data_IF_923655029959
#
_entry.id   IF_923655029959
#
_cell.length_a   1.000
_cell.length_b   1.000
_cell.length_c   1.000
_cell.angle_alpha   90.00
_cell.angle_beta   90.00
_cell.angle_gamma   90.00
#
_symmetry.space_group_name_H-M   'P 1'
#
loop_
_entity.id
_entity.type
_entity.pdbx_description
1 polymer ?
#
# COMPACT_ATOMS: atom_id res chain seq x y z
N UNK A 1 3.25 21.98 -6.23
CA UNK A 1 1.83 22.09 -6.19
C UNK A 1 0.99 22.60 -5.45
N UNK A 2 0.43 23.84 -5.59
CA UNK A 2 -0.55 24.83 -4.76
C UNK A 2 -2.34 24.21 -4.53
N UNK A 3 -2.66 24.19 -3.78
CA UNK A 3 -3.31 23.93 -3.24
C UNK A 3 -4.71 25.20 -2.73
N UNK A 4 -6.11 25.90 -3.21
CA UNK A 4 -6.50 26.70 -2.61
C UNK A 4 -7.50 25.94 -1.35
N UNK A 5 -8.17 26.87 -0.62
CA UNK A 5 -9.16 26.90 0.28
C UNK A 5 -10.47 26.26 -0.04
N UNK A 6 -11.25 25.35 0.24
CA UNK A 6 -12.66 25.47 -0.52
C UNK A 6 -13.89 26.04 0.23
N UNK A 7 -14.28 26.94 -0.50
CA UNK A 7 -15.28 27.80 -0.43
C UNK A 7 -16.51 27.06 -0.51
N UNK A 8 -17.05 26.08 -0.79
CA UNK A 8 -18.03 24.78 -1.04
C UNK A 8 -18.04 23.24 -0.47
N UNK A 9 -18.90 23.25 0.35
CA UNK A 9 -19.16 21.79 0.66
C UNK A 9 -18.93 20.63 -0.51
N UNK A 10 -18.20 19.44 0.41
CA UNK A 10 -17.84 18.94 -0.61
C UNK A 10 -19.34 17.92 -1.05
N UNK A 11 -19.78 17.54 -2.64
CA UNK A 11 -20.60 16.66 -2.50
C UNK A 11 -20.34 15.48 -3.82
N UNK A 12 -20.29 14.47 -3.60
CA UNK A 12 -19.84 14.07 -4.71
C UNK A 12 -20.18 12.38 -4.30
N UNK A 13 -19.82 11.62 -5.23
CA UNK A 13 -19.88 10.03 -5.56
C UNK A 13 -19.08 9.85 -6.44
N UNK A 14 -17.77 9.10 -5.97
CA UNK A 14 -16.27 8.39 -6.69
C UNK A 14 -16.37 7.35 -6.84
N UNK A 15 -16.58 7.26 -8.05
CA UNK A 15 -15.82 5.43 -8.85
C UNK A 15 -14.22 5.65 -9.04
N UNK A 16 -14.00 7.12 -9.98
CA UNK A 16 -12.71 6.93 -10.41
C UNK A 16 -11.55 7.17 -9.40
N UNK A 17 -11.40 6.71 -8.39
CA UNK A 17 -10.62 6.00 -7.15
C UNK A 17 -9.18 5.33 -8.18
N UNK A 18 -7.93 5.44 -7.64
CA UNK A 18 -6.57 4.66 -7.86
C UNK A 18 -7.22 3.50 -7.38
N UNK A 19 -7.23 2.49 -8.44
CA UNK A 19 -7.29 1.03 -8.51
C UNK A 19 -6.01 0.43 -6.86
N UNK A 20 -6.68 -0.62 -6.16
CA UNK A 20 -5.43 -1.10 -5.00
C UNK A 20 -4.31 -1.84 -5.60
N UNK A 21 -3.21 -0.73 -5.06
CA UNK A 21 -2.07 -0.85 -5.51
C UNK A 21 -1.29 -2.28 -5.04
N UNK A 22 -1.71 -2.93 -3.90
CA UNK A 22 -1.30 -3.99 -3.50
C UNK A 22 -2.24 -5.32 -4.01
N UNK A 23 -3.19 -4.93 -4.62
CA UNK A 23 -3.76 -6.14 -5.30
C UNK A 23 -3.11 -6.12 -6.62
N UNK A 24 -2.91 -5.01 -7.45
CA UNK A 24 -2.10 -4.73 -8.31
C UNK A 24 -0.98 -5.64 -8.70
N UNK A 25 -0.11 -4.92 -7.91
CA UNK A 25 1.23 -6.17 -7.45
C UNK A 25 1.00 -7.01 -7.95
N UNK A 26 0.07 -7.60 -7.24
CA UNK A 26 -0.22 -9.64 -7.04
C UNK A 26 -0.57 -9.91 -8.40
N UNK A 27 -1.59 -8.90 -8.74
CA UNK A 27 -2.41 -9.42 -10.41
C UNK A 27 -1.18 -9.92 -10.68
N UNK A 28 0.12 -8.74 -11.15
CA UNK A 28 0.92 -9.40 -12.17
C UNK A 28 1.98 -10.26 -11.71
N UNK A 29 2.28 -10.41 -10.48
CA UNK A 29 3.58 -11.23 -9.88
C UNK A 29 2.37 -12.88 -10.14
N UNK A 30 1.01 -12.88 -9.29
CA UNK A 30 0.57 -14.26 -9.61
C UNK A 30 0.25 -14.35 -10.65
N UNK A 31 -0.23 -13.88 -11.73
CA UNK A 31 -0.64 -14.14 -12.97
C UNK A 31 1.22 -15.48 -13.28
N UNK A 32 1.89 -15.45 -13.01
CA UNK A 32 3.18 -16.12 -12.97
C UNK A 32 3.60 -17.12 -12.53
N UNK A 33 1.90 -17.75 -11.41
CA UNK A 33 2.19 -19.21 -11.02
C UNK A 33 0.78 -20.07 -12.04
N UNK A 34 0.34 -19.57 -12.98
CA UNK A 34 -0.48 -20.45 -13.58
C UNK A 34 0.22 -20.76 -14.99
N UNK A 35 -0.57 -21.57 -16.29
CA UNK A 35 -0.11 -21.75 -17.09
C UNK A 35 -0.94 -21.10 -18.07
N UNK A 36 -2.23 -20.26 -17.47
CA UNK A 36 -2.67 -19.50 -18.68
C UNK A 36 -2.98 -17.91 -18.18
N UNK A 37 -3.64 -17.40 -19.32
CA UNK A 37 -3.64 -16.04 -19.40
C UNK A 37 -4.87 -15.64 -18.18
N UNK A 38 -4.15 -14.84 -17.55
CA UNK A 38 -5.01 -14.00 -16.20
C UNK A 38 -5.41 -12.59 -16.70
N UNK A 39 -7.17 -12.83 -16.52
CA UNK A 39 -7.67 -11.00 -16.81
C UNK A 39 -8.02 -10.29 -15.96
N UNK A 40 -7.13 -9.08 -16.03
CA UNK A 40 -7.35 -8.53 -15.24
C UNK A 40 -7.87 -6.88 -15.45
N UNK A 41 -9.25 -6.42 -14.47
CA UNK A 41 -9.90 -5.10 -15.30
C UNK A 41 -9.34 -3.80 -14.35
N UNK A 42 -9.57 -2.93 -14.22
CA UNK A 42 -8.93 -1.98 -13.64
C UNK A 42 -7.65 -1.82 -13.04
N UNK A 43 -6.59 -2.51 -13.87
CA UNK A 43 -5.14 -2.86 -13.50
C UNK A 43 -4.85 -1.19 -12.69
N UNK A 44 -4.20 -0.48 -11.76
CA UNK A 44 -3.72 0.43 -11.43
C UNK A 44 -2.76 0.65 -12.46
N UNK A 45 -2.55 1.65 -13.06
CA UNK A 45 -1.68 2.41 -14.17
C UNK A 45 -0.72 3.46 -13.37
N UNK A 46 0.08 3.32 -11.94
CA UNK A 46 1.03 3.78 -11.82
C UNK A 46 2.42 3.70 -11.90
N UNK A 47 3.54 4.21 -11.62
CA UNK A 47 4.94 3.93 -11.87
C UNK A 47 5.17 2.25 -11.30
N UNK A 48 5.12 2.57 -9.48
CA UNK A 48 5.26 1.24 -9.13
C UNK A 48 4.62 0.27 -9.55
N UNK A 49 3.30 -0.03 -10.20
CA UNK A 49 2.40 -1.01 -10.60
C UNK A 49 2.87 -1.44 -12.04
N UNK A 50 3.45 -0.14 -12.67
CA UNK A 50 3.88 -0.40 -13.93
C UNK A 50 5.13 -1.27 -14.56
N UNK A 51 6.19 -0.40 -13.69
CA UNK A 51 7.57 -1.37 -13.20
C UNK A 51 7.41 -2.73 -12.75
N UNK A 52 6.58 -3.20 -11.70
CA UNK A 52 6.24 -4.74 -11.85
C UNK A 52 5.62 -5.21 -12.93
N UNK A 53 4.96 -4.44 -13.52
CA UNK A 53 4.39 -5.34 -15.18
C UNK A 53 5.40 -5.31 -16.01
N UNK A 54 7.10 -4.54 -16.07
CA UNK A 54 7.98 -4.70 -16.59
C UNK A 54 8.88 -5.62 -15.95
N UNK A 55 9.05 -5.76 -14.85
CA UNK A 55 9.36 -7.21 -14.48
C UNK A 55 9.16 -8.28 -14.73
N UNK A 56 8.09 -8.95 -15.01
CA UNK A 56 7.08 -9.88 -15.05
C UNK A 56 7.37 -10.25 -16.86
N UNK A 57 6.86 -9.42 -17.63
CA UNK A 57 7.93 -9.29 -19.00
C UNK A 57 9.25 -9.51 -19.40
N UNK A 58 9.94 -9.02 -18.46
CA UNK A 58 11.55 -9.87 -18.43
C UNK A 58 11.28 -10.76 -18.23
N UNK A 59 10.94 -11.49 -16.95
CA UNK A 59 10.62 -12.39 -16.53
C UNK A 59 9.80 -14.16 -17.74
N UNK A 60 9.44 -13.34 -18.99
CA UNK A 60 8.85 -14.03 -19.85
C UNK A 60 7.41 -13.81 -20.27
N UNK A 61 6.72 -13.50 -19.56
CA UNK A 61 5.30 -12.98 -19.46
C UNK A 61 4.63 -12.33 -20.82
N UNK A 62 4.24 -12.67 -21.92
CA UNK A 62 3.35 -11.43 -22.69
C UNK A 62 2.12 -10.87 -21.83
N UNK A 63 2.07 -9.54 -22.30
CA UNK A 63 1.38 -8.35 -21.63
C UNK A 63 0.67 -7.73 -22.72
N UNK A 64 -0.68 -8.07 -22.85
CA UNK A 64 -1.57 -7.15 -23.72
C UNK A 64 -2.31 -6.38 -22.73
N UNK A 65 -3.36 -5.54 -23.66
CA UNK A 65 -4.25 -4.35 -23.20
C UNK A 65 -5.62 -4.50 -24.76
N UNK A 66 -6.48 -5.34 -23.98
CA UNK A 66 -7.38 -5.39 -24.78
C UNK A 66 -8.79 -4.97 -24.27
N UNK A 67 -9.71 -3.96 -24.60
CA UNK A 67 -11.18 -3.55 -24.75
C UNK A 67 -11.19 -3.30 -22.71
N UNK A 68 -10.05 -2.65 -22.47
CA UNK A 68 -9.42 -2.15 -20.94
C UNK A 68 -9.22 -3.01 -20.01
N UNK A 69 -9.00 -3.96 -20.45
CA UNK A 69 -8.73 -5.83 -19.63
C UNK A 69 -7.29 -5.46 -20.29
N UNK A 70 -6.31 -5.79 -18.67
CA UNK A 70 -4.98 -6.48 -19.04
C UNK A 70 -4.75 -7.94 -19.01
N UNK A 71 -4.15 -8.38 -20.00
CA UNK A 71 -3.91 -9.92 -20.12
C UNK A 71 -2.59 -10.16 -20.06
N UNK A 72 -2.56 -11.01 -18.88
CA UNK A 72 -0.95 -11.52 -18.25
C UNK A 72 -1.18 -12.85 -19.21
N UNK A 73 -0.12 -13.28 -20.01
CA UNK A 73 -0.26 -14.72 -20.52
C UNK A 73 1.10 -14.98 -20.01
N UNK A 74 1.24 -15.98 -19.13
CA UNK A 74 3.08 -16.20 -18.42
C UNK A 74 3.85 -17.44 -19.28
N UNK A 75 4.82 -17.15 -19.19
CA UNK A 75 5.75 -17.94 -19.96
C UNK A 75 5.42 -19.22 -19.59
N UNK A 76 5.81 -20.87 -20.18
CA UNK A 76 6.14 -22.08 -19.93
C UNK A 76 7.13 -22.28 -18.68
N UNK A 77 7.81 -21.33 -19.32
CA UNK A 77 9.04 -21.59 -18.16
C UNK A 77 9.61 -20.09 -17.50
N UNK A 78 10.27 -19.64 -16.59
CA UNK A 78 10.83 -18.51 -15.96
C UNK A 78 12.16 -18.22 -16.66
N UNK A 79 11.94 -16.99 -17.44
CA UNK A 79 12.88 -16.60 -18.24
C UNK A 79 14.29 -15.82 -17.42
N UNK A 80 15.59 -16.50 -17.61
CA UNK A 80 16.84 -15.72 -16.52
C UNK A 80 16.43 -14.53 -17.73
N UNK A 81 16.34 -13.09 -16.85
CA UNK A 81 16.55 -11.81 -17.86
C UNK A 81 17.77 -11.52 -17.65
N UNK A 82 18.58 -10.92 -19.01
CA UNK A 82 19.32 -10.24 -19.60
C UNK A 82 19.94 -8.93 -18.77
N UNK A 83 18.45 -8.33 -18.14
CA UNK A 83 18.70 -7.02 -17.37
C UNK A 83 18.57 -7.01 -16.07
N UNK A 84 18.60 -5.88 -15.30
CA UNK A 84 18.49 -5.64 -14.37
C UNK A 84 17.08 -5.59 -13.91
N UNK A 85 16.76 -6.04 -12.92
CA UNK A 85 15.09 -5.64 -12.67
C UNK A 85 14.56 -4.32 -12.12
N UNK A 86 14.36 -3.24 -12.50
CA UNK A 86 13.75 -2.40 -12.08
C UNK A 86 12.64 -2.45 -11.47
N UNK A 87 12.37 -2.01 -9.79
CA UNK A 87 11.42 -1.83 -8.94
C UNK A 87 11.31 -0.49 -9.10
N UNK A 88 11.19 0.67 -9.64
CA UNK A 88 11.03 1.97 -9.38
C UNK A 88 11.25 2.39 -7.86
N UNK A 89 10.59 2.90 -7.06
CA UNK A 89 10.07 3.36 -6.06
C UNK A 89 9.51 2.29 -5.22
N UNK A 90 9.16 0.85 -5.89
CA UNK A 90 8.15 0.26 -5.00
C UNK A 90 8.62 -0.82 -4.02
N UNK A 91 8.99 -0.41 -2.82
CA UNK A 91 9.22 -1.54 -1.77
C UNK A 91 8.30 -2.92 -2.00
N UNK A 92 7.30 -2.80 -2.18
CA UNK A 92 6.06 -3.92 -2.52
C UNK A 92 6.71 -4.91 -3.72
N UNK A 93 7.38 -4.25 -5.15
CA UNK A 93 8.00 -4.90 -5.93
C UNK A 93 9.19 -5.78 -5.61
N UNK A 94 10.10 -5.46 -4.58
CA UNK A 94 10.98 -5.79 -4.56
C UNK A 94 10.98 -6.73 -3.77
N UNK A 95 10.52 -6.58 -2.50
CA UNK A 95 10.37 -7.30 -1.43
C UNK A 95 9.44 -8.87 -1.77
N UNK A 96 8.28 -8.70 -2.61
CA UNK A 96 7.73 -9.78 -3.43
C UNK A 96 7.82 -11.11 -4.25
N UNK A 97 8.95 -9.95 -5.12
CA UNK A 97 9.95 -10.88 -5.58
C UNK A 97 10.90 -11.25 -5.77
N UNK A 98 11.72 -11.06 -4.52
CA UNK A 98 12.63 -11.63 -3.48
C UNK A 98 12.24 -12.89 -2.98
N UNK A 99 11.43 -12.84 -2.39
CA UNK A 99 10.58 -14.27 -2.08
C UNK A 99 10.03 -15.43 -3.61
N UNK A 100 9.37 -14.41 -4.41
CA UNK A 100 9.15 -15.13 -5.96
C UNK A 100 10.61 -15.90 -6.93
N UNK A 101 11.49 -14.78 -6.67
CA UNK A 101 12.23 -15.03 -7.24
C UNK A 101 13.84 -15.70 -6.63
N UNK A 102 13.67 -16.20 -5.04
CA UNK A 102 14.33 -16.84 -4.29
C UNK A 102 14.36 -18.32 -4.79
N UNK A 103 13.04 -18.59 -4.81
CA UNK A 103 12.38 -20.12 -4.84
C UNK A 103 12.48 -20.94 -6.88
N UNK A 104 12.76 -20.00 -7.59
CA UNK A 104 12.55 -20.06 -8.85
C UNK A 104 14.32 -20.46 -9.71
N UNK A 105 14.53 -21.07 -10.12
CA UNK A 105 15.88 -21.10 -10.75
C UNK A 105 15.86 -20.53 -11.71
N UNK A 106 17.39 -19.91 -11.78
CA UNK A 106 18.25 -18.24 -12.20
C UNK A 106 18.81 -18.01 -11.70
N UNK A 107 19.20 -17.01 -12.16
CA UNK A 107 20.07 -15.39 -11.34
C UNK A 107 19.41 -14.58 -12.13
N UNK A 108 19.39 -13.03 -10.74
CA UNK A 108 17.99 -12.83 -11.10
C UNK A 108 18.71 -10.99 -9.87
N UNK A 109 18.70 -10.23 -10.48
CA UNK A 109 19.26 -8.59 -9.78
C UNK A 109 17.92 -7.75 -10.02
N UNK A 110 17.55 -7.57 -8.48
CA UNK A 110 16.80 -6.02 -8.41
C UNK A 110 17.09 -5.19 -8.07
N UNK A 111 16.60 -4.07 -8.58
CA UNK A 111 17.87 -2.59 -8.27
C UNK A 111 16.09 -1.59 -7.85
N UNK A 112 16.27 -0.50 -7.81
CA UNK A 112 14.88 0.42 -7.20
C UNK A 112 16.18 2.07 -7.62
N UNK A 113 14.98 3.11 -7.59
CA UNK A 113 15.30 4.05 -7.28
C UNK A 113 16.20 4.90 -6.13
N UNK A 114 16.79 5.82 -6.47
CA UNK A 114 17.98 6.15 -5.39
C UNK A 114 17.04 6.05 -3.58
N UNK A 115 15.97 6.40 -3.75
CA UNK A 115 14.88 6.04 -2.02
C UNK A 115 14.79 4.85 -1.78
N UNK A 116 14.58 3.63 -3.11
CA UNK A 116 14.07 2.78 -2.90
C UNK A 116 15.58 1.86 -2.32
N UNK A 117 16.42 2.09 -3.05
CA UNK A 117 17.98 1.71 -2.82
C UNK A 117 18.93 1.81 -1.15
N UNK A 118 17.51 2.81 -0.21
CA UNK A 118 18.31 3.10 0.23
C UNK A 118 17.42 2.70 1.58
N UNK A 119 16.55 2.18 0.92
CA UNK A 119 15.01 0.95 2.09
C UNK A 119 16.02 -0.28 2.84
N UNK A 120 15.50 -0.40 3.89
CA UNK A 120 15.85 -1.68 4.80
C UNK A 120 15.59 -2.96 3.80
N UNK A 121 16.17 -3.92 3.29
CA UNK A 121 15.56 -4.69 2.84
C UNK A 121 15.58 -6.42 3.50
N UNK A 122 17.03 -6.15 4.23
CA UNK A 122 17.07 -7.48 5.36
C UNK A 122 15.81 -7.86 6.19
N UNK A 123 14.74 -7.24 6.27
CA UNK A 123 13.80 -7.54 6.90
C UNK A 123 12.77 -9.18 6.11
N UNK A 124 13.43 -8.96 4.59
CA UNK A 124 12.85 -9.96 3.41
C UNK A 124 13.74 -11.04 3.84
N UNK A 125 15.12 -10.04 3.28
CA UNK A 125 16.54 -10.97 2.63
C UNK A 125 17.27 -11.74 4.23
N UNK A 126 17.35 -11.21 5.34
CA UNK A 126 17.61 -12.52 6.36
C UNK A 126 16.43 -13.66 6.40
N UNK A 127 15.08 -13.94 6.42
CA UNK A 127 14.38 -14.69 6.86
C UNK A 127 14.31 -15.68 5.63
N UNK A 128 14.63 -15.11 4.13
CA UNK A 128 15.04 -16.23 3.08
C UNK A 128 16.38 -16.81 2.94
N UNK A 129 17.45 -16.29 3.33
CA UNK A 129 19.13 -16.57 3.58
C UNK A 129 18.71 -17.57 4.86
N UNK A 130 18.09 -17.78 6.04
CA UNK A 130 17.98 -18.38 6.89
C UNK A 130 17.45 -19.43 6.88
N UNK A 131 16.22 -19.52 5.17
CA UNK A 131 15.43 -20.81 5.14
C UNK A 131 16.73 -21.21 4.06
N UNK A 132 17.85 -20.76 3.75
CA UNK A 132 18.48 -21.44 2.79
C UNK A 132 18.28 -20.98 1.32
N UNK A 133 17.50 -19.86 1.17
CA UNK A 133 17.93 -19.03 -0.50
C UNK A 133 19.31 -18.12 -0.30
N UNK A 134 19.61 -17.69 -1.64
CA UNK A 134 20.94 -17.31 -1.98
C UNK A 134 20.79 -15.37 -2.92
N UNK A 135 21.08 -14.51 -2.00
CA UNK A 135 20.50 -13.20 -1.77
C UNK A 135 21.95 -12.85 -1.06
N UNK A 136 22.45 -11.99 -2.18
CA UNK A 136 23.33 -11.13 -1.51
C UNK A 136 23.33 -9.66 -2.20
N UNK A 137 23.98 -8.42 -1.77
CA UNK A 137 23.72 -7.12 -1.88
C UNK A 137 24.15 -6.40 -1.78
N UNK A 138 24.26 -4.73 -1.61
CA UNK A 138 24.49 -3.93 -0.57
C UNK A 138 24.35 -3.87 0.87
N UNK A 139 25.66 -3.57 1.63
CA UNK A 139 25.77 -3.70 3.12
C UNK A 139 25.02 -5.16 3.03
N UNK A 140 25.89 -6.51 2.48
CA UNK A 140 25.45 -7.76 3.13
C UNK A 140 24.10 -7.95 2.61
N UNK A 141 23.33 -7.71 1.83
CA UNK A 141 21.94 -7.86 1.52
C UNK A 141 20.44 -6.76 2.30
N UNK A 142 21.00 -6.28 2.86
CA UNK A 142 20.44 -5.00 3.64
C UNK A 142 20.00 -4.25 2.66
N UNK A 143 20.20 -3.44 1.46
CA UNK A 143 20.09 -2.71 0.71
C UNK A 143 19.95 -3.44 -0.65
N UNK A 144 19.30 -2.56 -1.53
CA UNK A 144 19.43 -3.04 -3.18
C UNK A 144 21.12 -1.87 -3.59
N UNK A 145 21.25 -2.26 -4.69
CA UNK A 145 20.65 -3.53 -5.41
C UNK A 145 20.83 -5.26 -4.81
N UNK A 146 20.09 -6.14 -4.99
CA UNK A 146 19.99 -7.15 -4.60
C UNK A 146 20.15 -8.41 -5.72
N UNK A 147 20.95 -9.21 -5.67
CA UNK A 147 21.59 -10.57 -6.37
C UNK A 147 21.51 -11.56 -5.90
N UNK A 148 19.80 -12.54 -6.69
CA UNK A 148 19.26 -13.73 -5.82
C UNK A 148 19.79 -14.63 -7.09
N UNK A 149 20.15 -15.69 -6.59
CA UNK A 149 20.54 -17.26 -7.27
C UNK A 149 19.17 -18.14 -7.09
N UNK A 150 18.70 -18.17 -7.53
CA UNK A 150 17.22 -18.87 -7.16
C UNK A 150 17.18 -20.14 -7.07
N UNK A 151 16.72 -21.19 -6.36
CA UNK A 151 16.82 -22.48 -6.36
C UNK A 151 15.34 -23.11 -5.46
N UNK A 152 15.00 -24.33 -5.48
CA UNK A 152 14.01 -24.59 -4.99
C UNK A 152 14.48 -24.68 -3.49
N UNK A 153 13.39 -24.45 -2.39
CA UNK A 153 13.81 -24.53 -1.00
C UNK A 153 13.49 -25.66 -0.10
N UNK A 154 14.01 -26.16 0.95
CA UNK A 154 13.67 -26.92 1.50
C UNK A 154 12.64 -26.35 2.38
N UNK A 155 11.65 -27.51 2.78
CA UNK A 155 10.15 -27.11 3.89
C UNK A 155 10.96 -25.93 4.75
N UNK A 156 10.34 -24.92 5.26
CA UNK A 156 10.79 -24.56 6.00
C UNK A 156 9.43 -23.44 7.28
N UNK A 157 9.46 -23.54 8.68
CA UNK A 157 9.34 -22.89 9.24
C UNK A 157 9.82 -21.48 9.49
N UNK A 158 9.05 -20.22 9.80
CA UNK A 158 9.44 -19.01 10.47
C UNK A 158 8.42 -18.32 11.20
N UNK A 159 9.52 -17.61 12.41
CA UNK A 159 8.54 -17.17 12.96
C UNK A 159 9.01 -15.11 13.30
N UNK A 160 7.81 -14.45 12.48
CA UNK A 160 8.26 -13.46 12.20
C UNK A 160 8.29 -12.53 13.56
N UNK A 161 8.88 -11.52 13.89
CA UNK A 161 9.27 -10.75 15.15
C UNK A 161 8.57 -9.65 14.66
N UNK A 162 7.89 -8.94 13.63
CA UNK A 162 7.22 -7.86 12.75
C UNK A 162 5.58 -8.36 12.21
N UNK A 163 4.80 -7.99 12.45
CA UNK A 163 3.56 -7.47 12.17
C UNK A 163 3.81 -7.12 10.17
N UNK A 164 3.95 -8.05 9.22
CA UNK A 164 4.54 -7.25 8.14
C UNK A 164 3.74 -8.28 7.04
N UNK A 165 3.04 -7.32 6.25
CA UNK A 165 2.10 -8.61 5.20
C UNK A 165 3.24 -8.36 3.50
N UNK A 166 4.25 -7.82 3.67
CA UNK A 166 5.46 -7.81 2.51
C UNK A 166 6.31 -9.23 3.10
N UNK A 167 6.90 -9.01 4.00
CA UNK A 167 7.61 -10.27 4.65
C UNK A 167 7.17 -11.32 4.58
N UNK A 168 5.87 -11.45 5.22
CA UNK A 168 4.55 -12.63 4.93
C UNK A 168 4.40 -13.14 3.71
N UNK A 169 4.45 -12.38 2.60
CA UNK A 169 4.00 -12.70 1.28
C UNK A 169 5.37 -12.93 0.42
N UNK A 170 6.42 -12.49 1.09
CA UNK A 170 7.77 -13.17 -0.01
C UNK A 170 7.97 -14.28 0.35
N UNK A 171 7.47 -14.80 1.89
CA UNK A 171 7.78 -15.94 2.85
C UNK A 171 6.76 -17.34 1.81
N UNK A 172 5.43 -16.47 1.90
CA UNK A 172 4.44 -17.62 1.18
C UNK A 172 4.87 -17.84 -0.29
N UNK A 173 5.15 -17.07 -1.02
CA UNK A 173 5.47 -17.47 -2.38
C UNK A 173 6.65 -18.19 -2.54
N UNK A 174 7.87 -17.99 -1.42
CA UNK A 174 8.97 -19.09 -1.51
C UNK A 174 8.41 -20.25 -1.01
N UNK A 175 8.04 -20.74 -0.17
CA UNK A 175 7.41 -21.48 -0.03
C UNK A 175 6.29 -22.40 -0.84
N UNK A 176 5.25 -21.49 -1.27
CA UNK A 176 4.63 -22.09 -2.32
C UNK A 176 4.90 -22.78 -3.37
N UNK A 177 6.36 -22.23 -3.64
CA UNK A 177 7.34 -22.50 -5.44
C UNK A 177 8.54 -23.51 -4.95
N UNK A 178 8.13 -24.04 -3.48
CA UNK A 178 9.26 -24.78 -3.02
C UNK A 178 8.62 -26.17 -2.55
N UNK A 179 9.07 -26.14 -0.79
CA UNK A 179 8.85 -27.58 -0.56
C UNK A 179 7.88 -27.14 0.58
N UNK A 180 7.01 -26.45 0.70
CA UNK A 180 6.02 -25.16 1.50
C UNK A 180 6.50 -24.96 2.80
N UNK A 181 5.81 -24.05 3.42
CA UNK A 181 6.61 -23.38 4.59
C UNK A 181 5.36 -23.31 5.69
N UNK A 182 5.62 -22.98 6.92
CA UNK A 182 4.88 -22.40 7.92
C UNK A 182 5.63 -21.33 8.68
N UNK A 183 4.13 -20.17 8.70
CA UNK A 183 4.47 -19.00 9.10
C UNK A 183 3.58 -18.50 10.09
N UNK A 184 4.58 -17.62 11.08
CA UNK A 184 3.77 -16.95 12.18
C UNK A 184 4.18 -15.84 12.34
N UNK A 185 2.94 -14.71 12.85
CA UNK A 185 3.44 -13.00 13.00
C UNK A 185 2.52 -12.74 14.31
N UNK A 186 3.38 -12.00 15.22
CA UNK A 186 2.37 -11.31 16.27
C UNK A 186 1.48 -10.95 16.63
N UNK A 187 1.18 -10.17 15.27
CA UNK A 187 -0.43 -9.96 14.79
C UNK A 187 -0.66 -9.72 13.62
N UNK A 188 -1.87 -10.62 13.25
CA UNK A 188 -2.69 -10.39 11.93
C UNK A 188 -2.02 -8.93 11.15
N UNK A 189 -1.08 -9.16 9.94
CA UNK A 189 -0.69 -8.34 8.96
C UNK A 189 -1.96 -8.27 7.65
N UNK A 190 -1.92 -7.56 6.42
CA UNK A 190 -3.06 -7.71 5.72
C UNK A 190 -2.99 -8.91 5.10
N UNK A 191 -3.65 -9.41 4.65
CA UNK A 191 -4.30 -10.88 3.80
C UNK A 191 -4.08 -10.96 2.85
N UNK A 192 -4.01 -9.87 1.94
CA UNK A 192 -4.63 -10.38 0.36
C UNK A 192 -3.87 -11.31 -0.64
N UNK A 193 -2.36 -11.95 0.00
CA UNK A 193 -1.54 -12.62 -0.58
C UNK A 193 -2.47 -14.04 -0.24
N UNK A 194 -2.90 -14.68 1.06
CA UNK A 194 -3.27 -15.19 1.22
C UNK A 194 -4.89 -15.99 0.58
N UNK A 195 -5.66 -14.55 0.21
CA UNK A 195 -6.83 -14.84 0.09
C UNK A 195 -6.92 -15.02 -1.26
N UNK A 196 -6.40 -14.05 -2.31
CA UNK A 196 -5.78 -14.36 -3.43
C UNK A 196 -5.06 -15.89 -3.80
N UNK A 197 -4.17 -16.01 -3.30
CA UNK A 197 -3.73 -17.31 -3.68
C UNK A 197 -4.87 -18.66 -3.45
N UNK A 198 -5.40 -18.32 -2.21
CA UNK A 198 -6.44 -19.39 -1.84
C UNK A 198 -8.00 -19.65 -3.29
N UNK A 199 -8.31 -17.99 -3.84
CA UNK A 199 -8.91 -17.85 -4.43
C UNK A 199 -8.42 -19.06 -6.04
N UNK A 200 -7.43 -18.86 -6.16
CA UNK A 200 -6.16 -19.44 -7.34
C UNK A 200 -6.41 -20.78 -7.28
N UNK A 201 -6.62 -21.19 -5.77
CA UNK A 201 -6.40 -23.00 -5.52
C UNK A 201 -5.37 -23.31 -4.90
N UNK A 202 -4.33 -22.18 -4.56
CA UNK A 202 -3.72 -22.94 -3.58
C UNK A 202 -3.93 -23.60 -2.08
N UNK A 203 -3.13 -24.38 -1.81
CA UNK A 203 -3.84 -25.04 -0.80
C UNK A 203 -2.77 -24.15 0.45
N UNK A 204 -3.93 -23.14 0.75
CA UNK A 204 -3.12 -22.59 2.33
C UNK A 204 -4.21 -22.92 3.69
N UNK A 205 -3.63 -23.01 4.72
CA UNK A 205 -4.02 -23.09 5.97
C UNK A 205 -3.71 -22.01 7.19
N UNK A 206 -5.12 -21.07 7.36
CA UNK A 206 -4.84 -19.69 8.02
C UNK A 206 -4.83 -20.55 9.16
N UNK A 207 -3.99 -20.12 10.26
CA UNK A 207 -3.95 -20.33 11.37
C UNK A 207 -4.32 -18.97 12.57
N UNK A 208 -4.54 -18.75 13.75
CA UNK A 208 -4.68 -17.70 14.31
C UNK A 208 -3.68 -16.58 14.35
N UNK A 209 -2.27 -17.65 14.56
CA UNK A 209 -1.30 -16.26 14.31
C UNK A 209 -0.64 -16.40 12.87
N UNK A 210 -0.78 -16.86 11.71
CA UNK A 210 0.56 -17.02 10.89
C UNK A 210 -0.82 -17.98 9.97
N UNK A 211 -0.08 -18.70 8.98
CA UNK A 211 -0.43 -19.52 7.46
C UNK A 211 0.32 -20.59 7.65
N UNK A 212 0.13 -21.91 7.05
CA UNK A 212 0.35 -22.98 6.60
C UNK A 212 0.12 -22.97 5.26
N UNK A 213 1.37 -22.88 4.39
CA UNK A 213 1.41 -23.53 2.55
C UNK A 213 2.36 -24.98 2.43
N UNK A 214 1.06 -25.08 1.46
CA UNK A 214 1.95 -26.54 0.76
C UNK A 214 2.00 -25.99 -0.22
N UNK A 215 3.00 -26.83 -0.59
CA UNK A 215 3.79 -26.46 -2.24
C UNK A 215 2.91 -26.50 -3.32
N UNK A 216 2.55 -26.30 -4.06
CA UNK A 216 2.20 -26.12 -5.60
C UNK A 216 3.02 -27.13 -6.60
N UNK A 217 1.78 -27.88 -6.78
CA UNK A 217 2.74 -29.54 -7.49
C UNK A 217 2.07 -29.31 -8.99
N UNK A 218 0.70 -28.01 -9.12
CA UNK A 218 0.67 -27.72 -10.51
C UNK A 218 -0.04 -26.33 -10.62
N UNK A 219 0.39 -26.10 -11.91
CA UNK A 219 -0.04 -24.78 -12.03
C UNK A 219 -1.15 -24.01 -11.31
N UNK A 220 -1.67 -23.03 -11.07
CA UNK A 220 -2.56 -22.20 -10.42
C UNK A 220 -3.52 -21.49 -11.29
N UNK A 221 -4.71 -21.96 -10.96
CA UNK A 221 -6.06 -21.09 -11.46
C UNK A 221 -5.41 -19.65 -12.13
N UNK A 222 -6.08 -19.32 -13.44
CA UNK A 222 -5.45 -17.95 -13.83
C UNK A 222 -6.85 -17.08 -12.88
N UNK A 223 -5.94 -15.33 -12.78
CA UNK A 223 -6.57 -14.78 -11.90
C UNK A 223 -7.39 -13.99 -13.09
N UNK A 224 -8.83 -14.26 -12.57
CA UNK A 224 -10.26 -13.10 -13.46
C UNK A 224 -10.96 -11.87 -12.25
N UNK A 225 -9.96 -10.72 -12.72
CA UNK A 225 -10.62 -10.22 -11.45
C UNK A 225 -10.53 -8.55 -11.83
N UNK A 226 -11.65 -7.99 -11.40
CA UNK A 226 -11.68 -6.11 -11.69
C UNK A 226 -11.28 -5.93 -9.96
N UNK A 227 -9.94 -5.04 -10.08
CA UNK A 227 -9.55 -4.48 -9.18
C UNK A 227 -10.09 -3.77 -8.15
N UNK A 228 -10.49 -3.50 -6.82
CA UNK A 228 -11.32 -2.60 -6.32
C UNK A 228 -10.32 -1.29 -6.46
N UNK A 229 -11.15 -0.38 -5.69
CA UNK A 229 -10.48 1.12 -5.95
C UNK A 229 -9.81 0.58 -3.82
N UNK A 230 -8.84 1.59 -4.11
CA UNK A 230 -7.90 1.62 -2.77
C UNK A 230 -8.69 2.44 -1.88
N UNK A 231 -8.28 1.49 -0.62
CA UNK A 231 -9.25 2.44 0.65
C UNK A 231 -7.86 3.34 0.90
N UNK A 232 -6.62 2.86 1.31
CA UNK A 232 -5.48 4.12 1.31
C UNK A 232 -5.50 5.18 -0.14
N UNK A 233 -5.88 4.90 -0.89
CA UNK A 233 -6.21 6.32 -1.51
C UNK A 233 -7.35 6.76 -1.44
N UNK A 234 -8.42 6.19 -1.02
CA UNK A 234 -9.53 6.88 -0.88
C UNK A 234 -9.69 7.39 0.00
N UNK A 235 -8.81 7.05 1.39
CA UNK A 235 -9.02 7.55 2.73
C UNK A 235 -8.70 9.43 2.69
N UNK A 236 -8.16 9.73 1.89
CA UNK A 236 -7.21 11.25 1.07
C UNK A 236 -8.92 11.71 1.29
N UNK A 237 -9.36 11.88 0.51
CA UNK A 237 -10.99 11.93 -0.10
C UNK A 237 -12.17 11.95 1.98
N UNK A 238 -11.89 10.51 2.22
CA UNK A 238 -13.36 10.90 3.17
C UNK A 238 -12.54 11.88 4.40
N UNK A 239 -11.54 12.12 4.84
CA UNK A 239 -10.70 12.78 5.74
C UNK A 239 -11.53 14.11 5.19
N UNK A 240 -10.92 14.57 3.91
CA UNK A 240 -11.70 15.62 3.38
C UNK A 240 -13.04 16.03 3.07
N UNK A 241 -13.94 15.01 3.19
CA UNK A 241 -15.23 15.31 3.72
C UNK A 241 -15.50 15.02 5.14
N UNK A 242 -14.79 14.64 5.70
CA UNK A 242 -14.82 14.84 7.15
C UNK A 242 -14.56 16.11 7.64
N UNK A 243 -13.71 17.16 7.63
CA UNK A 243 -13.33 18.19 7.75
C UNK A 243 -13.79 19.89 7.25
N UNK A 244 -14.04 19.29 6.15
CA UNK A 244 -14.86 20.40 5.52
C UNK A 244 -16.44 20.64 6.13
N UNK A 245 -16.95 21.34 6.39
CA UNK A 245 -18.02 21.23 6.78
C UNK A 245 -19.42 20.97 5.48
N UNK A 246 -20.47 20.33 6.25
CA UNK A 246 -21.54 19.90 5.34
C UNK A 246 -21.31 19.01 4.29
N UNK A 247 -19.85 18.56 4.11
CA UNK A 247 -19.33 18.00 3.32
C UNK A 247 -20.43 16.36 3.48
N UNK A 248 -20.09 15.78 1.96
CA UNK A 248 -20.78 13.83 2.06
C UNK A 248 -20.49 13.64 0.45
N UNK A 249 -19.25 12.49 0.97
CA UNK A 249 -18.86 11.49 -0.39
C UNK A 249 -19.30 10.60 -0.28
N UNK A 250 -19.58 9.67 -1.35
CA UNK A 250 -19.67 8.26 -1.35
C UNK A 250 -18.82 7.40 -2.47
N UNK A 251 -17.46 6.72 -1.57
CA UNK A 251 -16.68 6.28 -2.44
C UNK A 251 -16.82 4.73 -2.38
N UNK A 252 -17.30 4.46 -4.12
CA UNK A 252 -17.91 3.32 -4.71
C UNK A 252 -17.00 2.32 -5.70
N UNK A 253 -16.75 1.19 -5.18
CA UNK A 253 -15.96 -0.01 -5.43
C UNK A 253 -14.83 -0.28 -4.43
N UNK A 254 -15.28 0.40 -3.64
CA UNK A 254 -14.27 0.11 -2.50
C UNK A 254 -13.83 -1.16 -2.15
N UNK A 255 -12.47 -1.45 -1.75
CA UNK A 255 -11.90 -2.89 -1.10
C UNK A 255 -12.33 -2.95 0.37
N UNK A 256 -12.78 -3.36 0.90
CA UNK A 256 -13.59 -3.77 2.38
C UNK A 256 -12.81 -4.88 3.08
N UNK A 257 -12.09 -5.11 2.82
CA UNK A 257 -10.67 -5.98 3.68
C UNK A 257 -11.03 -5.33 5.16
N UNK A 258 -11.12 -6.11 6.38
CA UNK A 258 -11.04 -5.58 7.27
C UNK A 258 -9.83 -5.37 7.80
N UNK A 259 -8.21 -5.27 7.14
CA UNK A 259 -7.42 -5.36 7.27
C UNK A 259 -7.03 -3.95 6.64
N UNK A 260 -7.66 -3.23 5.93
CA UNK A 260 -7.70 -2.21 4.91
C UNK A 260 -8.38 -0.81 5.69
N UNK A 261 -9.89 -1.29 6.19
CA UNK A 261 -11.10 -0.25 6.53
C UNK A 261 -10.60 0.43 8.00
N UNK A 262 -9.49 0.03 8.49
CA UNK A 262 -9.42 0.75 9.82
C UNK A 262 -9.25 1.89 10.12
N UNK A 263 -8.48 2.59 9.07
CA UNK A 263 -8.83 4.10 9.33
C UNK A 263 -10.18 5.15 9.53
N UNK A 264 -10.97 4.31 8.79
CA UNK A 264 -12.40 4.51 8.84
C UNK A 264 -13.25 4.42 9.36
N UNK A 265 -13.05 3.33 10.59
CA UNK A 265 -13.44 3.36 11.65
C UNK A 265 -12.92 4.13 12.65
N UNK A 266 -11.55 4.28 12.74
CA UNK A 266 -11.18 5.12 13.57
C UNK A 266 -11.46 7.16 13.00
N UNK A 267 -12.18 7.17 11.78
CA UNK A 267 -12.64 8.38 11.58
C UNK A 267 -14.04 8.30 11.46
N UNK A 268 -14.84 7.36 12.05
CA UNK A 268 -16.19 7.09 12.92
C UNK A 268 -15.55 7.81 14.37
N UNK A 269 -14.58 6.86 15.09
CA UNK A 269 -15.04 6.89 16.46
C UNK A 269 -14.64 8.42 16.93
N UNK A 270 -13.86 9.19 15.79
CA UNK A 270 -13.76 11.11 16.10
C UNK A 270 -15.17 11.56 15.63
N UNK A 271 -16.20 10.80 15.27
CA UNK A 271 -17.60 11.42 15.22
C UNK A 271 -18.16 12.15 13.95
N UNK A 272 -16.95 11.66 12.76
CA UNK A 272 -17.51 11.45 11.14
C UNK A 272 -18.46 10.38 11.41
N UNK A 273 -19.85 10.62 10.19
CA UNK A 273 -20.63 9.64 9.84
C UNK A 273 -20.29 8.66 8.66
N UNK A 274 -19.92 7.40 9.36
CA UNK A 274 -19.28 6.60 8.38
C UNK A 274 -20.17 5.58 8.41
N UNK A 275 -20.28 4.61 7.02
CA UNK A 275 -21.32 3.91 7.11
C UNK A 275 -20.67 2.92 5.63
N UNK A 276 -20.47 1.75 5.64
CA UNK A 276 -20.31 0.47 4.68
C UNK A 276 -21.36 0.11 4.79
N UNK A 277 -21.59 -0.03 3.27
CA UNK A 277 -22.10 -0.98 2.00
C UNK A 277 -21.53 -2.03 1.38
N UNK A 278 -21.79 -3.76 1.74
CA UNK A 278 -20.56 -4.39 1.52
C UNK A 278 -20.94 -5.45 0.02
N UNK A 279 -21.08 -5.90 -0.81
CA UNK A 279 -21.23 -6.21 -1.82
C UNK A 279 -20.45 -7.17 -2.29
N UNK A 280 -20.40 -8.26 -2.57
CA UNK A 280 -19.72 -10.09 -3.51
C UNK A 280 -18.68 -9.14 -4.18
N UNK A 281 -17.17 -10.13 -3.59
CA UNK A 281 -16.23 -9.60 -4.80
C UNK A 281 -15.71 -11.22 -4.37
N UNK A 282 -14.84 -11.58 -5.84
CA UNK A 282 -14.12 -12.37 -6.15
C UNK A 282 -13.08 -13.36 -5.36
N UNK A 283 -12.05 -12.44 -5.04
CA UNK A 283 -11.13 -12.26 -4.09
C UNK A 283 -10.97 -12.02 -2.57
N UNK A 284 -11.85 -10.85 -2.65
CA UNK A 284 -12.05 -9.63 -1.25
C UNK A 284 -13.10 -9.17 -1.57
N UNK A 285 -13.95 -8.76 -0.18
CA UNK A 285 -14.91 -8.18 0.06
C UNK A 285 -14.68 -7.06 -0.56
N UNK A 286 -15.61 -6.14 -1.49
CA UNK A 286 -15.73 -4.91 -1.75
C UNK A 286 -17.21 -4.45 -1.97
N UNK A 287 -17.33 -3.06 -1.89
CA UNK A 287 -18.50 -2.79 -1.69
C UNK A 287 -18.12 -0.83 -1.90
N UNK A 288 -19.09 -0.12 -0.98
CA UNK A 288 -19.57 1.20 -0.60
C UNK A 288 -19.47 1.70 0.45
N UNK A 289 -18.29 3.23 0.88
CA UNK A 289 -18.01 3.64 1.71
C UNK A 289 -18.83 4.90 1.50
N UNK A 290 -19.63 5.69 2.99
CA UNK A 290 -20.57 6.52 2.61
C UNK A 290 -19.95 7.12 4.08
N UNK A 291 -19.13 8.69 3.58
CA UNK A 291 -18.59 9.32 4.89
C UNK A 291 -19.47 10.79 4.60
N UNK A 292 -20.31 11.28 5.82
CA UNK A 292 -20.65 12.82 6.14
C UNK A 292 -19.96 13.29 7.22
N UNK A 293 -19.75 14.59 7.01
CA UNK A 293 -19.13 15.27 8.23
C UNK A 293 -19.52 15.22 9.31
N UNK A 294 -19.44 15.46 10.17
CA UNK A 294 -19.87 15.54 12.03
C UNK A 294 -18.69 16.87 12.65
N UNK A 295 -18.70 17.57 13.82
CA UNK A 295 -17.55 17.33 14.58
C UNK A 295 -16.57 16.72 15.06
N UNK A 296 -15.55 16.83 14.86
CA UNK A 296 -14.22 15.59 15.02
C UNK A 296 -13.98 15.82 16.62
N UNK A 297 -14.17 14.63 17.54
CA UNK A 297 -13.31 14.92 18.62
C UNK A 297 -11.71 14.19 18.66
N UNK A 298 -11.30 14.10 19.74
CA UNK A 298 -10.09 13.33 19.85
C UNK A 298 -9.93 12.18 19.87
N UNK A 299 -8.92 11.51 19.15
CA UNK A 299 -8.90 9.97 19.85
C UNK A 299 -7.46 9.60 19.92
N UNK A 300 -7.28 8.72 20.59
CA UNK A 300 -5.71 7.62 20.85
C UNK A 300 -5.92 6.39 20.09
N UNK A 301 -4.58 6.34 19.41
CA UNK A 301 -4.74 5.09 18.20
C UNK A 301 -3.40 4.33 18.43
N UNK A 302 -3.52 3.12 18.89
CA UNK A 302 -2.33 2.39 19.42
C UNK A 302 -2.49 0.77 19.06
N UNK A 303 -3.48 0.21 18.40
CA UNK A 303 -4.47 -0.54 18.13
C UNK A 303 -4.05 -1.02 16.67
N UNK A 304 -4.29 -1.85 16.02
CA UNK A 304 -3.97 -2.44 14.35
C UNK A 304 -3.38 -1.73 14.01
N UNK A 305 -2.08 -0.96 14.35
CA UNK A 305 -1.60 -0.07 13.39
C UNK A 305 -0.65 -0.55 12.26
N UNK A 306 -0.46 -1.79 12.47
CA UNK A 306 -0.39 -2.43 10.73
C UNK A 306 -1.41 -2.12 10.10
N UNK A 307 -2.22 -2.43 9.81
CA UNK A 307 -3.52 -2.13 9.53
C UNK A 307 -3.42 -0.32 8.72
N UNK A 308 -3.40 -0.03 8.90
CA UNK A 308 -3.55 1.48 9.25
C UNK A 308 -2.17 2.36 9.07
N UNK A 309 -1.17 1.92 8.95
CA UNK A 309 0.33 2.45 8.90
C UNK A 309 0.21 3.42 7.67
N UNK A 310 -0.21 3.29 6.75
CA UNK A 310 -0.29 4.13 5.20
C UNK A 310 -1.19 4.74 5.67
N UNK A 311 -2.29 5.09 6.37
CA UNK A 311 -3.33 6.04 6.67
C UNK A 311 -3.21 7.13 7.76
N UNK A 312 -2.10 6.84 8.45
CA UNK A 312 -1.28 7.66 9.37
C UNK A 312 -1.34 9.45 9.21
N UNK A 313 -0.86 9.64 8.14
CA UNK A 313 -0.49 10.98 7.11
C UNK A 313 -1.69 11.43 7.23
N UNK A 314 -2.91 10.73 6.74
CA UNK A 314 -4.06 11.16 6.38
C UNK A 314 -4.93 11.52 7.99
N UNK A 315 -4.37 10.54 8.95
CA UNK A 315 -5.50 10.77 9.99
C UNK A 315 -5.03 11.69 10.68
N UNK A 316 -3.46 12.17 10.77
CA UNK A 316 -2.89 13.28 11.19
C UNK A 316 -3.55 14.69 10.89
N UNK A 317 -3.56 14.92 9.82
CA UNK A 317 -5.15 15.63 9.27
C UNK A 317 -6.29 15.78 9.74
N UNK A 318 -7.19 14.74 10.20
CA UNK A 318 -8.40 14.49 10.65
C UNK A 318 -7.79 14.84 12.42
N UNK A 319 -6.55 14.61 12.80
CA UNK A 319 -6.44 15.09 14.18
C UNK A 319 -6.24 16.76 14.46
N UNK A 320 -5.52 17.35 13.36
CA UNK A 320 -5.43 18.27 13.45
C UNK A 320 -6.74 19.08 13.36
N UNK A 321 -7.89 18.63 12.65
CA UNK A 321 -9.17 19.23 13.18
C UNK A 321 -10.21 18.53 13.90
N UNK A 322 -9.72 17.92 15.06
CA UNK A 322 -10.84 17.27 16.06
C UNK A 322 -10.46 18.20 17.38
N UNK A 323 -11.54 18.50 17.95
CA UNK A 323 -11.59 19.04 19.39
C UNK A 323 -10.83 17.72 20.64
N UNK A 324 -9.93 18.64 20.78
CA UNK A 324 -8.74 18.02 21.88
C UNK A 324 -7.71 17.30 21.01
N UNK A 325 -6.70 16.29 22.07
CA UNK A 325 -5.46 16.05 21.87
C UNK A 325 -5.49 14.47 21.43
N UNK A 326 -5.66 14.82 19.99
CA UNK A 326 -5.30 13.07 19.40
C UNK A 326 -4.00 12.65 19.44
N UNK A 327 -3.39 11.06 19.30
CA UNK A 327 -2.19 10.89 19.54
C UNK A 327 -2.45 9.05 18.73
N UNK A 328 -1.30 8.91 17.76
CA UNK A 328 -1.04 7.65 17.13
C UNK A 328 0.38 7.24 17.92
N UNK A 329 0.00 5.84 18.01
CA UNK A 329 1.77 5.25 18.92
C UNK A 329 1.57 3.67 18.86
N UNK A 330 2.92 3.01 18.74
CA UNK A 330 3.27 1.80 18.35
C UNK A 330 3.39 1.73 16.57
N UNK A 331 3.34 3.20 16.18
CA UNK A 331 4.15 3.44 14.65
C UNK A 331 5.12 3.64 14.14
N UNK A 332 6.19 2.56 14.93
CA UNK A 332 7.48 3.26 14.84
C UNK A 332 8.38 2.70 13.47
N UNK A 333 7.28 1.88 12.89
CA UNK A 333 7.02 1.93 10.94
C UNK A 333 7.27 2.58 10.21
N UNK A 334 7.11 3.68 10.82
CA UNK A 334 6.55 4.77 9.56
C UNK A 334 8.24 5.69 9.54
N UNK A 335 8.76 5.55 10.83
CA UNK A 335 10.33 5.97 10.17
C UNK A 335 11.21 5.54 8.97
N UNK A 336 10.50 4.08 8.79
CA UNK A 336 11.36 3.37 7.56
C UNK A 336 10.51 3.19 6.38
N UNK A 337 9.78 3.87 6.23
CA UNK A 337 8.71 4.00 4.75
C UNK A 337 9.80 5.04 3.51
N UNK A 338 8.67 5.66 3.56
CA UNK A 338 9.54 6.34 1.50
C UNK A 338 10.31 7.36 2.13
N UNK A 339 9.63 7.92 3.32
CA UNK A 339 10.72 8.73 4.44
C UNK A 339 10.42 8.97 5.57
N UNK A 340 10.87 9.35 6.59
CA UNK A 340 10.02 9.21 8.22
C UNK A 340 9.26 10.06 8.32
N UNK A 341 8.06 9.05 8.33
CA UNK A 341 6.27 9.47 7.87
C UNK A 341 6.53 10.90 9.47
N UNK A 342 6.88 10.09 10.70
CA UNK A 342 6.30 10.86 11.96
C UNK A 342 7.13 12.64 11.40
N UNK A 343 8.50 12.57 11.53
CA UNK A 343 9.52 13.63 11.63
C UNK A 343 8.45 14.48 10.85
N UNK A 344 8.21 14.11 9.42
CA UNK A 344 8.13 15.21 8.04
C UNK A 344 6.17 15.51 8.60
N UNK A 345 5.64 14.76 9.20
CA UNK A 345 4.26 14.95 9.68
C UNK A 345 4.28 15.88 10.86
N UNK A 346 5.18 15.81 11.88
CA UNK A 346 5.30 16.86 12.86
C UNK A 346 6.00 18.12 12.53
N UNK A 347 6.79 17.61 11.58
CA UNK A 347 7.64 19.44 10.80
C UNK A 347 6.51 19.95 10.12
N UNK A 348 5.60 19.48 9.39
CA UNK A 348 4.79 20.14 8.42
C UNK A 348 3.46 20.89 9.34
N UNK A 349 2.99 20.23 9.89
CA UNK A 349 1.67 20.35 11.03
C UNK A 349 2.14 21.71 12.19
N UNK A 350 3.22 21.37 12.33
CA UNK A 350 4.45 22.40 13.19
C UNK A 350 4.19 23.66 12.60
N UNK A 351 4.67 23.77 10.85
CA UNK A 351 4.83 24.76 10.06
C UNK A 351 3.74 25.50 9.55
N UNK A 352 1.94 24.67 10.04
CA UNK A 352 0.76 24.93 9.83
C UNK A 352 0.39 25.66 11.16
N UNK A 353 1.25 25.88 12.29
CA UNK A 353 0.69 26.55 13.40
C UNK A 353 0.11 25.74 14.51
N UNK A 354 0.24 24.44 14.41
CA UNK A 354 -0.24 23.55 15.32
C UNK A 354 0.32 22.75 16.31
N UNK A 355 -0.01 22.97 17.46
CA UNK A 355 0.63 22.20 18.71
C UNK A 355 0.70 21.07 17.89
N UNK A 356 1.78 20.07 18.48
CA UNK A 356 2.51 18.67 18.03
C UNK A 356 3.75 18.36 18.60
N UNK A 357 3.68 16.79 19.63
CA UNK A 357 4.24 16.43 19.92
C UNK A 357 5.34 15.27 19.50
N UNK A 358 6.61 15.13 19.26
CA UNK A 358 6.71 14.03 18.59
C UNK A 358 7.29 12.69 19.37
N UNK A 359 7.13 11.80 19.31
CA UNK A 359 7.43 10.70 20.20
C UNK A 359 8.14 9.80 19.03
N UNK A 360 8.92 8.51 19.53
CA UNK A 360 9.73 7.92 18.61
C UNK A 360 8.85 6.74 18.10
N UNK A 361 8.35 6.39 18.40
CA UNK A 361 7.36 5.66 17.89
C UNK A 361 5.70 6.33 17.71
N UNK A 362 5.61 7.90 17.18
CA UNK A 362 4.40 8.01 16.81
C UNK A 362 4.68 9.84 17.45
N UNK A 363 3.20 10.70 17.57
CA UNK A 363 3.03 12.10 17.56
C UNK A 363 1.77 12.09 18.15
N UNK A 364 1.67 13.25 18.70
CA UNK A 364 0.16 13.86 18.89
C UNK A 364 -0.03 14.94 18.87
N UNK A 365 -1.55 15.69 18.46
CA UNK A 365 -1.73 16.66 17.47
C UNK A 365 -2.61 17.32 18.70
N UNK A 366 -2.65 18.10 18.89
CA UNK A 366 -3.70 19.30 19.45
C UNK A 366 -4.66 19.72 18.20
N UNK A 367 -5.78 19.71 18.39
CA UNK A 367 -6.51 20.26 17.13
C UNK A 367 -6.95 21.88 17.22
N UNK A 368 -7.14 22.24 15.99
CA UNK A 368 -6.60 23.56 16.03
C UNK A 368 -6.81 24.11 14.66
N UNK A 369 -6.74 25.84 14.33
CA UNK A 369 -6.91 26.21 13.19
C UNK A 369 -5.33 26.35 12.44
N UNK A 370 -5.80 25.98 11.50
CA UNK A 370 -4.15 25.60 10.41
C UNK A 370 -4.02 26.38 9.86
N UNK A 371 -3.00 27.27 9.66
CA UNK A 371 -2.54 28.39 8.50
C UNK A 371 -1.71 27.76 7.19
N UNK A 372 -2.39 28.54 5.79
CA UNK A 372 -1.08 28.01 4.91
C UNK A 372 0.44 27.75 5.11
N UNK A 373 0.86 27.10 4.71
CA UNK A 373 2.32 26.91 4.85
C UNK A 373 2.79 26.34 3.08
N UNK A 374 3.92 26.35 3.65
CA UNK A 374 5.13 25.76 2.24
C UNK A 374 5.57 24.37 3.11
N UNK A 375 4.96 23.23 2.22
CA UNK A 375 5.41 21.68 3.28
C UNK A 375 6.29 21.29 1.74
N UNK A 376 7.46 20.79 2.63
CA UNK A 376 8.45 19.96 1.45
C UNK A 376 7.87 18.15 1.63
N UNK A 377 7.29 17.73 0.64
CA UNK A 377 7.07 16.48 0.99
C UNK A 377 8.08 15.44 1.07
N UNK A 378 9.18 15.52 0.94
CA UNK A 378 10.31 14.68 0.93
C UNK A 378 10.31 13.35 -0.30
N UNK A 379 9.61 13.69 -1.05
CA UNK A 379 8.80 12.81 -2.06
C UNK A 379 8.32 11.73 -1.66
N UNK A 380 7.46 12.08 -0.44
CA UNK A 380 6.44 11.08 0.06
C UNK A 380 5.35 11.43 -0.33
N UNK A 381 4.67 10.53 -1.61
CA UNK A 381 3.02 10.92 -1.63
C UNK A 381 2.12 11.01 -0.83
N UNK A 382 2.30 10.22 0.31
CA UNK A 382 1.10 10.19 1.63
C UNK A 382 1.41 11.54 2.16
N UNK A 383 2.42 12.18 2.51
CA UNK A 383 2.75 12.98 3.13
C UNK A 383 2.18 14.32 2.16
N UNK A 384 2.51 14.70 0.77
CA UNK A 384 1.78 15.43 -0.35
C UNK A 384 0.61 15.37 -0.27
N UNK A 385 -0.37 14.19 -0.50
CA UNK A 385 -1.63 14.49 -0.33
C UNK A 385 -2.41 14.50 0.83
N UNK A 386 -1.68 14.39 2.01
CA UNK A 386 -2.37 14.41 3.18
C UNK A 386 -2.23 16.34 3.55
N UNK A 387 -1.00 16.85 3.05
CA UNK A 387 -0.92 18.39 3.25
C UNK A 387 -1.61 18.72 2.16
N UNK A 388 -2.30 18.38 0.97
CA UNK A 388 -3.09 18.72 -0.18
C UNK A 388 -4.63 18.84 0.42
N UNK A 389 -4.65 17.61 1.18
CA UNK A 389 -6.03 17.13 1.81
C UNK A 389 -6.55 18.96 3.05
N UNK A 390 -5.18 18.81 3.95
CA UNK A 390 -5.50 20.08 4.68
C UNK A 390 -5.53 21.16 4.02
N UNK A 391 -4.68 21.43 2.70
CA UNK A 391 -4.34 22.71 2.24
C UNK A 391 -6.12 23.25 1.38
N UNK A 392 -7.32 22.35 1.35
CA UNK A 392 -8.56 22.58 1.32
C UNK A 392 -9.36 23.30 2.26
N UNK A 393 -8.87 23.17 3.34
CA UNK A 393 -9.23 24.34 4.32
C UNK A 393 -8.30 25.72 4.46
N UNK A 394 -7.25 25.57 4.05
CA UNK A 394 -6.29 26.95 4.65
C UNK A 394 -5.62 27.27 3.43
N UNK A 395 -5.36 26.98 2.46
CA UNK A 395 -4.63 26.67 1.36
C UNK A 395 -3.43 26.05 1.58
N UNK A 396 -2.55 25.94 0.46
CA UNK A 396 -1.16 25.30 0.69
C UNK A 396 -0.33 25.14 -0.24
N UNK A 397 0.89 24.80 -0.08
CA UNK A 397 1.77 24.62 -0.86
C UNK A 397 2.89 23.50 -0.96
N UNK A 398 2.90 22.77 -2.04
CA UNK A 398 3.59 21.53 -1.57
C UNK A 398 4.44 21.42 -2.75
N UNK A 399 5.47 21.06 -2.14
CA UNK A 399 7.38 20.87 -2.60
C UNK A 399 7.22 19.41 -2.87
N UNK A 400 7.91 18.80 -3.73
CA UNK A 400 8.01 17.04 -4.65
C UNK A 400 6.75 16.71 -4.42
N UNK A 401 5.85 17.26 -4.84
CA UNK A 401 4.16 16.99 -5.20
C UNK A 401 4.17 15.71 -6.46
N UNK A 402 5.02 15.98 -7.38
CA UNK A 402 5.34 14.97 -8.16
C UNK A 402 5.33 13.58 -8.24
N UNK A 403 5.93 12.91 -7.22
CA UNK A 403 5.67 12.08 -6.37
C UNK A 403 4.34 11.27 -6.26
N UNK A 404 3.68 11.64 -6.12
CA UNK A 404 1.84 11.38 -5.94
C UNK A 404 1.49 10.48 -7.07
N UNK A 405 2.58 10.80 -8.08
CA UNK A 405 2.13 9.72 -9.51
C UNK A 405 2.36 8.07 -9.30
N UNK A 406 3.96 8.11 -8.19
CA UNK A 406 3.75 6.64 -7.97
C UNK A 406 2.92 5.67 -7.63
N UNK A 407 1.75 6.23 -6.65
CA UNK A 407 1.16 5.50 -6.28
C UNK A 407 -0.29 6.58 -6.92
N UNK A 408 -0.71 7.42 -7.24
CA UNK A 408 -2.18 8.20 -7.52
C UNK A 408 -2.06 9.28 -8.74
N UNK A 409 -1.49 8.63 -9.60
CA UNK A 409 -1.71 9.81 -10.47
C UNK A 409 -2.38 10.66 -10.60
N UNK A 410 -3.88 10.46 -10.59
CA UNK A 410 -5.36 11.09 -10.77
C UNK A 410 -5.59 11.92 -9.45
N UNK A 411 -5.21 12.45 -8.59
CA UNK A 411 -5.44 12.53 -7.28
C UNK A 411 -5.83 14.03 -7.58
N UNK A 412 -4.62 14.98 -8.45
CA UNK A 412 -5.20 16.29 -8.97
C UNK A 412 -6.81 16.29 -9.42
N UNK A 413 -6.58 15.10 -10.28
CA UNK A 413 -7.88 15.41 -11.26
C UNK A 413 -9.41 15.12 -10.14
N UNK A 414 -9.39 14.30 -9.23
CA UNK A 414 -10.53 14.33 -8.21
C UNK A 414 -10.20 15.23 -7.43
N UNK A 415 -9.47 16.19 -6.90
CA UNK A 415 -9.09 17.75 -6.42
C UNK A 415 -10.41 18.58 -6.86
N UNK A 416 -10.00 18.19 -8.21
CA UNK A 416 -10.88 19.26 -8.96
C UNK A 416 -12.17 18.94 -9.30
N UNK A 417 -12.80 17.61 -9.17
CA UNK A 417 -13.85 17.01 -10.01
C UNK A 417 -14.50 17.39 -8.09
N UNK A 418 -14.05 17.68 -7.29
CA UNK A 418 -14.62 17.98 -5.75
C UNK A 418 -14.58 19.59 -5.28
N UNK A 419 -14.71 20.04 -6.60
CA UNK A 419 -14.34 21.34 -6.74
C UNK A 419 -13.21 22.33 -6.12
N UNK A 420 -12.05 22.07 -5.83
CA UNK A 420 -10.89 22.40 -5.41
C UNK A 420 -9.88 23.23 -6.65
N UNK A 421 -9.37 24.39 -6.46
CA UNK A 421 -8.33 24.73 -7.04
C UNK A 421 -6.96 24.64 -6.82
N UNK A 422 -6.27 23.77 -7.80
CA UNK A 422 -5.37 22.87 -7.61
C UNK A 422 -4.29 23.41 -8.80
N UNK A 423 -3.03 24.17 -8.67
CA UNK A 423 -2.22 24.33 -9.57
C UNK A 423 -1.39 23.24 -9.53
N UNK A 424 -0.38 22.58 -10.51
CA UNK A 424 0.37 21.59 -10.44
C UNK A 424 2.12 22.44 -10.27
#
# INVERSE_FOLDING_TARGET
>A
MKVYALRTPISASLENIAADKSISHRCAIFSLLSDKPSRVKNYLKAEDTLNTLEIVKNLGARIEEKDGELIITPSANLKEPSVVLECGNSGTAMRLFMGFLAASEGFFVLSGDEFLNRRPMARVAKPLISVGAKIDGANSGDHAPLAIRGKKLEYFKFDSKIASAQVKSALILAGLKSNGCELSEPELSRDHTERMLKGMGASLQILPHGVKVEPMNAPLKPLEICVPNDPSSAFFFAVAAAIIPNSHIVLKNMLLNKTRVEAFKILAKMGAQVTFKETSGTYESIGEIEIKHAPLKAVDVSENISWLIDEVPALAIAFANAKGISSVRNAKELRVKESDRIAIMVQGLRKCGLEVEEFEDGFSVKGGEANCAIIDSSGDHRIAMSFAVLGLKCGMVIEKSEFIATSFPNFCGILRQLGASVED
#
